data_IF_255973902262
#
_entry.id   IF_255973902262
#
_cell.length_a   1.000
_cell.length_b   1.000
_cell.length_c   1.000
_cell.angle_alpha   90.00
_cell.angle_beta   90.00
_cell.angle_gamma   90.00
#
_symmetry.space_group_name_H-M   'P 1'
#
loop_
_entity.id
_entity.type
_entity.pdbx_description
1 polymer ?
#
# COMPACT_ATOMS: atom_id res chain seq x y z
N UNK A 1 -24.20 18.49 36.98
CA UNK A 1 -23.95 20.24 37.32
C UNK A 1 -22.28 20.04 37.88
N UNK A 2 -21.65 20.35 37.36
CA UNK A 2 -19.66 20.47 38.01
C UNK A 2 -19.78 21.66 37.80
N UNK A 3 -19.04 21.80 39.34
CA UNK A 3 -18.45 23.48 39.24
C UNK A 3 -16.77 23.32 39.95
N UNK A 4 -16.25 24.55 38.84
CA UNK A 4 -15.02 24.76 38.96
C UNK A 4 -14.79 25.41 40.71
N UNK A 5 -13.84 24.79 41.28
CA UNK A 5 -13.61 24.84 42.61
C UNK A 5 -13.50 26.33 42.79
N UNK A 6 -13.86 27.54 43.66
CA UNK A 6 -13.66 28.85 43.67
C UNK A 6 -12.53 29.11 43.73
N UNK A 7 -10.97 28.53 44.31
CA UNK A 7 -9.80 29.04 44.29
C UNK A 7 -9.35 28.43 42.58
N UNK A 8 -10.04 28.43 41.34
CA UNK A 8 -9.35 28.30 40.40
C UNK A 8 -9.22 26.96 39.84
N UNK A 9 -9.13 26.29 40.83
CA UNK A 9 -8.32 24.34 40.55
C UNK A 9 -9.59 23.27 40.09
N UNK A 10 -8.92 22.63 39.23
CA UNK A 10 -9.71 21.50 38.76
C UNK A 10 -10.17 20.32 39.57
N UNK A 11 -10.95 19.91 39.74
CA UNK A 11 -10.49 18.40 40.81
C UNK A 11 -9.38 17.25 39.67
N UNK A 12 -9.12 16.41 40.31
CA UNK A 12 -8.06 15.83 39.72
C UNK A 12 -8.22 15.10 38.35
N UNK A 13 -9.85 14.56 38.23
CA UNK A 13 -9.88 14.45 36.54
C UNK A 13 -10.31 15.24 35.37
N UNK A 14 -10.58 16.18 36.31
CA UNK A 14 -10.81 17.55 35.27
C UNK A 14 -9.71 18.14 34.80
N UNK A 15 -8.35 18.00 35.94
CA UNK A 15 -6.84 18.72 35.27
C UNK A 15 -6.57 18.17 34.19
N UNK A 16 -6.99 16.51 34.03
CA UNK A 16 -6.49 15.16 33.00
C UNK A 16 -7.37 15.36 31.46
N UNK A 17 -8.69 15.71 31.80
CA UNK A 17 -9.39 16.38 30.68
C UNK A 17 -8.81 17.48 29.62
N UNK A 18 -8.95 18.56 30.80
CA UNK A 18 -8.46 19.71 29.93
C UNK A 18 -7.11 19.66 29.56
N UNK A 19 -5.84 18.89 30.21
CA UNK A 19 -4.38 18.78 30.03
C UNK A 19 -4.61 17.80 28.52
N UNK A 20 -5.85 16.72 28.27
CA UNK A 20 -5.99 16.72 27.06
C UNK A 20 -6.70 16.90 25.96
N UNK A 21 -7.77 18.10 26.62
CA UNK A 21 -8.34 19.31 25.44
C UNK A 21 -7.07 20.13 25.04
N UNK A 22 -6.25 19.94 26.01
CA UNK A 22 -5.45 21.59 25.44
C UNK A 22 -4.44 20.77 24.76
N UNK A 23 -4.01 20.18 24.97
CA UNK A 23 -2.57 18.89 24.09
C UNK A 23 -3.52 18.92 22.77
N UNK A 24 -4.61 18.63 22.76
CA UNK A 24 -5.42 18.29 21.23
C UNK A 24 -5.32 19.39 20.42
N UNK A 25 -6.16 20.53 21.26
CA UNK A 25 -6.01 22.26 20.46
C UNK A 25 -4.80 22.22 20.05
N UNK A 26 -3.89 22.54 21.10
CA UNK A 26 -2.59 22.40 20.55
C UNK A 26 -1.73 21.59 18.94
N UNK A 27 -2.09 20.38 19.17
CA UNK A 27 -2.13 19.51 18.28
C UNK A 27 -2.95 19.91 16.84
N UNK A 28 -3.67 20.62 17.49
CA UNK A 28 -4.55 20.86 15.93
C UNK A 28 -4.09 22.22 15.59
N UNK A 29 -4.10 22.97 16.06
CA UNK A 29 -3.02 24.47 15.98
C UNK A 29 -1.42 24.22 14.99
N UNK A 30 -1.14 23.11 15.33
CA UNK A 30 0.23 22.63 14.75
C UNK A 30 -0.05 22.24 13.82
N UNK A 31 -1.01 21.54 13.11
CA UNK A 31 -1.12 20.73 12.21
C UNK A 31 -1.96 21.75 11.18
N UNK A 32 -2.45 22.66 11.33
CA UNK A 32 -3.67 23.59 10.30
C UNK A 32 -1.90 25.03 10.06
N UNK A 33 -1.37 24.90 10.94
CA UNK A 33 0.23 26.02 10.49
C UNK A 33 0.17 24.72 9.46
N UNK A 34 1.30 24.04 9.74
CA UNK A 34 2.04 23.05 8.84
C UNK A 34 1.12 23.21 7.45
N UNK A 35 -0.39 22.60 7.59
CA UNK A 35 -1.32 22.67 6.49
C UNK A 35 -1.77 24.53 5.79
N UNK A 36 -1.17 25.31 6.49
CA UNK A 36 -1.29 26.75 5.84
C UNK A 36 0.17 27.39 5.14
N UNK A 37 1.24 26.52 5.99
CA UNK A 37 2.45 26.84 5.11
C UNK A 37 2.48 25.54 4.08
N UNK A 38 2.06 24.74 4.23
CA UNK A 38 2.05 23.56 2.46
C UNK A 38 1.43 24.49 1.42
N UNK A 39 0.45 25.09 1.58
CA UNK A 39 -0.58 26.03 0.83
C UNK A 39 -0.35 26.99 0.25
N UNK A 40 0.46 27.75 1.24
CA UNK A 40 1.64 29.25 1.05
C UNK A 40 2.77 28.69 0.13
N UNK A 41 3.28 27.23 0.24
CA UNK A 41 4.22 26.82 -0.24
C UNK A 41 3.59 26.53 -2.08
N UNK A 42 2.71 25.74 -1.65
CA UNK A 42 2.22 25.03 -2.87
C UNK A 42 1.50 26.50 -4.16
N UNK A 43 1.16 27.36 -3.54
CA UNK A 43 0.56 28.86 -4.19
C UNK A 43 2.39 29.52 -4.71
N UNK A 44 2.86 29.96 -3.96
CA UNK A 44 4.29 30.06 -4.15
C UNK A 44 4.95 29.46 -5.44
N UNK A 45 4.84 27.52 -5.64
CA UNK A 45 4.93 27.40 -6.80
C UNK A 45 4.76 27.34 -8.00
N UNK A 46 3.49 27.17 -7.94
CA UNK A 46 2.37 27.96 -8.94
C UNK A 46 2.76 28.94 -9.67
N UNK A 47 2.80 30.17 -8.75
CA UNK A 47 3.41 31.50 -9.13
C UNK A 47 5.03 31.81 -9.91
N UNK A 48 6.07 31.01 -9.03
CA UNK A 48 7.33 30.53 -9.68
C UNK A 48 7.27 30.58 -11.29
N UNK A 49 7.50 31.09 -12.34
CA UNK A 49 7.66 30.27 -13.56
C UNK A 49 9.11 29.51 -14.04
N UNK A 50 9.98 29.90 -12.82
CA UNK A 50 10.70 28.15 -12.73
C UNK A 50 10.11 27.28 -12.51
N UNK A 51 10.12 26.41 -13.48
CA UNK A 51 9.75 25.25 -13.85
C UNK A 51 10.95 24.47 -12.56
N UNK A 52 9.99 24.81 -11.42
CA UNK A 52 10.86 23.78 -9.92
C UNK A 52 10.35 22.34 -10.16
N UNK A 53 10.95 21.49 -10.85
CA UNK A 53 10.83 20.22 -11.17
C UNK A 53 10.73 19.17 -10.18
N UNK A 54 9.67 19.56 -9.08
CA UNK A 54 8.96 18.89 -8.05
C UNK A 54 9.01 17.27 -8.72
N UNK A 55 9.50 16.29 -7.98
CA UNK A 55 9.22 14.86 -8.36
C UNK A 55 8.43 14.68 -8.06
N UNK A 56 7.71 13.77 -9.10
CA UNK A 56 6.20 13.17 -9.05
C UNK A 56 5.99 12.08 -7.26
N UNK A 57 6.71 11.64 -6.66
CA UNK A 57 6.88 11.38 -5.15
C UNK A 57 6.86 12.67 -4.46
N UNK A 58 7.44 13.89 -4.46
CA UNK A 58 6.92 15.22 -3.39
C UNK A 58 5.86 15.82 -3.91
N UNK A 59 5.57 15.66 -5.41
CA UNK A 59 3.79 15.92 -5.55
C UNK A 59 2.66 15.41 -4.66
N UNK A 60 3.32 13.94 -5.45
CA UNK A 60 1.98 13.12 -3.99
C UNK A 60 1.78 13.25 -2.81
N UNK A 61 3.14 12.89 -2.22
CA UNK A 61 3.49 12.97 -0.80
C UNK A 61 2.80 14.49 -0.23
N UNK A 62 3.09 15.79 -1.32
CA UNK A 62 1.92 16.88 -0.72
C UNK A 62 0.72 16.70 -0.77
N UNK A 63 -0.02 16.16 -1.64
CA UNK A 63 -1.46 16.11 -1.99
C UNK A 63 -2.03 15.14 -0.70
N UNK A 64 -1.22 14.40 -0.74
CA UNK A 64 -2.05 13.27 0.38
C UNK A 64 -2.15 13.85 1.67
N UNK A 65 -0.55 14.38 2.17
CA UNK A 65 -0.63 14.74 3.77
C UNK A 65 -1.76 16.36 3.65
N UNK A 66 -1.68 17.25 2.61
CA UNK A 66 -2.60 18.40 2.59
C UNK A 66 -3.98 17.42 2.64
N UNK A 67 -4.20 16.31 2.19
CA UNK A 67 -5.69 15.77 2.37
C UNK A 67 -5.70 15.40 4.00
N UNK A 68 -4.80 15.27 4.45
CA UNK A 68 -5.43 15.31 5.91
C UNK A 68 -4.66 13.42 6.29
N UNK A 69 -3.85 13.23 4.94
CA UNK A 69 -3.29 11.53 5.75
C UNK A 69 -1.98 11.95 6.07
N UNK A 70 -1.47 10.83 6.84
CA UNK A 70 -0.33 10.62 7.60
C UNK A 70 0.72 9.84 6.73
N UNK A 71 1.88 10.02 6.73
CA UNK A 71 2.78 9.60 5.51
C UNK A 71 2.96 8.73 6.91
N UNK A 72 3.37 7.22 6.53
CA UNK A 72 4.18 6.38 7.53
C UNK A 72 5.76 6.43 6.75
N UNK A 73 5.97 5.92 5.50
CA UNK A 73 6.76 5.98 4.68
C UNK A 73 6.99 5.58 3.45
N UNK A 74 8.54 5.50 3.13
CA UNK A 74 8.56 4.79 1.46
C UNK A 74 8.89 3.73 1.74
N UNK A 75 8.82 2.91 0.50
CA UNK A 75 9.84 1.72 0.00
C UNK A 75 10.31 1.86 -1.34
N UNK A 76 11.55 1.21 -1.20
CA UNK A 76 12.39 1.48 -2.64
C UNK A 76 11.95 -0.13 -2.75
N UNK A 77 11.12 -0.58 -4.20
CA UNK A 77 11.14 -1.19 -5.26
C UNK A 77 11.95 -1.31 -6.19
N UNK A 78 13.03 -2.44 -5.65
CA UNK A 78 14.65 -2.30 -6.42
C UNK A 78 13.83 -3.58 -7.49
N UNK A 79 14.00 -3.45 -8.92
CA UNK A 79 13.55 -3.66 -10.18
C UNK A 79 14.85 -5.37 -10.16
N UNK A 80 15.64 -5.12 -9.57
CA UNK A 80 16.55 -6.32 -9.39
C UNK A 80 17.08 -5.77 -11.04
N UNK A 81 17.97 -6.93 -11.56
CA UNK A 81 18.95 -6.63 -12.68
C UNK A 81 18.15 -6.86 -14.15
N UNK A 82 16.70 -6.59 -13.77
CA UNK A 82 16.10 -6.53 -15.16
C UNK A 82 16.06 -5.21 -15.55
N UNK A 83 16.91 -4.19 -14.83
CA UNK A 83 17.35 -2.49 -15.44
C UNK A 83 18.54 -3.43 -16.61
N UNK A 84 17.61 -3.95 -18.13
CA UNK A 84 18.63 -4.96 -19.31
C UNK A 84 19.96 -3.76 -19.38
N UNK A 85 20.66 -3.70 -20.22
CA UNK A 85 22.07 -3.66 -20.64
C UNK A 85 21.41 -2.02 -21.24
N UNK A 86 20.13 -2.08 -21.63
CA UNK A 86 19.62 -0.78 -22.15
C UNK A 86 20.67 0.63 -21.18
N UNK A 87 21.15 1.43 -22.07
CA UNK A 87 21.83 2.32 -21.87
C UNK A 87 20.72 3.85 -22.06
N UNK A 88 20.81 4.56 -21.20
CA UNK A 88 19.83 5.88 -20.35
C UNK A 88 20.25 6.25 -21.98
N UNK A 89 19.69 6.99 -22.76
CA UNK A 89 19.49 7.69 -23.68
C UNK A 89 20.25 9.04 -23.22
N UNK A 90 21.43 9.38 -23.63
CA UNK A 90 22.27 10.06 -23.03
C UNK A 90 23.59 10.49 -24.07
N UNK A 91 24.59 11.11 -23.68
CA UNK A 91 26.12 11.09 -23.83
C UNK A 91 26.56 9.83 -23.55
N UNK A 92 26.51 8.38 -24.50
CA UNK A 92 27.71 7.60 -24.55
C UNK A 92 29.03 7.92 -23.67
N UNK A 93 29.64 7.40 -22.91
CA UNK A 93 31.10 7.56 -22.29
C UNK A 93 31.66 9.04 -22.38
N UNK A 94 30.32 9.94 -21.63
CA UNK A 94 30.60 11.46 -22.15
C UNK A 94 29.69 12.20 -20.48
N UNK A 95 30.71 12.90 -19.99
CA UNK A 95 29.85 13.91 -19.09
C UNK A 95 29.08 14.91 -19.38
N UNK A 96 29.38 14.91 -20.96
CA UNK A 96 28.19 15.96 -21.51
C UNK A 96 26.63 16.09 -21.32
N UNK A 97 26.20 14.87 -21.08
CA UNK A 97 24.77 14.65 -20.80
C UNK A 97 24.05 12.96 -19.98
N UNK A 98 25.26 12.49 -19.42
CA UNK A 98 24.73 11.36 -18.82
C UNK A 98 22.92 11.34 -18.04
N UNK A 99 22.66 10.15 -18.72
CA UNK A 99 21.39 10.37 -18.12
C UNK A 99 20.89 8.97 -17.57
N UNK A 100 20.38 9.31 -15.96
CA UNK A 100 20.21 8.01 -15.16
C UNK A 100 19.22 7.06 -15.53
N UNK A 101 19.34 5.51 -14.94
CA UNK A 101 18.84 4.74 -15.38
C UNK A 101 17.66 4.39 -13.80
N UNK A 102 16.34 4.87 -14.42
CA UNK A 102 15.29 4.11 -13.69
C UNK A 102 15.83 2.56 -13.35
N UNK A 103 16.47 2.16 -11.99
CA UNK A 103 16.05 0.86 -11.58
C UNK A 103 15.47 0.63 -10.52
N UNK A 104 14.38 1.30 -9.29
CA UNK A 104 13.94 1.54 -8.81
C UNK A 104 12.46 2.21 -8.98
N UNK A 105 11.47 1.82 -8.44
CA UNK A 105 10.27 2.54 -8.30
C UNK A 105 10.02 2.97 -6.50
N UNK A 106 8.80 4.04 -6.31
CA UNK A 106 8.88 4.16 -5.25
C UNK A 106 7.30 3.97 -4.60
N UNK A 107 7.32 3.19 -3.89
CA UNK A 107 5.76 2.86 -3.17
C UNK A 107 5.55 3.62 -2.04
N UNK A 108 4.57 4.93 -2.07
CA UNK A 108 4.23 5.83 -0.62
C UNK A 108 3.36 4.93 0.20
N UNK A 109 3.75 5.00 1.31
CA UNK A 109 2.62 4.55 2.41
C UNK A 109 2.14 5.34 3.08
N UNK A 110 0.94 5.73 3.21
CA UNK A 110 -0.51 6.60 3.85
C UNK A 110 -0.98 6.10 4.76
N UNK A 111 -1.75 6.46 6.06
CA UNK A 111 -2.98 5.55 6.50
C UNK A 111 -3.76 6.96 6.97
N UNK A 112 -4.80 6.57 7.16
CA UNK A 112 -5.83 8.15 7.48
C UNK A 112 -6.26 7.66 8.63
N UNK A 113 -5.82 8.77 9.45
CA UNK A 113 -6.21 9.06 10.72
C UNK A 113 -4.92 8.64 11.98
N UNK A 114 -5.11 7.10 12.24
CA UNK A 114 -3.59 6.53 13.24
C UNK A 114 -3.10 5.48 12.51
N UNK A 115 -1.76 5.46 12.29
CA UNK A 115 -1.04 4.17 12.11
C UNK A 115 -1.47 3.06 12.81
N UNK A 116 -1.83 2.87 13.57
CA UNK A 116 -2.42 1.36 14.61
C UNK A 116 -4.19 1.07 13.96
N UNK A 117 -4.27 0.35 13.10
CA UNK A 117 -5.33 -0.02 12.65
C UNK A 117 -6.06 -1.09 13.94
N UNK A 118 -7.27 -0.95 14.16
CA UNK A 118 -8.04 -1.74 15.03
C UNK A 118 -7.63 -3.71 14.61
N UNK A 119 -7.70 -4.43 15.96
CA UNK A 119 -7.68 -5.82 15.62
C UNK A 119 -8.96 -6.34 15.70
N UNK A 120 -10.05 -5.72 16.99
CA UNK A 120 -11.17 -6.20 17.13
C UNK A 120 -12.11 -5.29 16.54
N UNK A 121 -13.19 -6.03 16.07
CA UNK A 121 -14.20 -5.23 15.11
C UNK A 121 -15.76 -5.83 15.43
N UNK A 122 -16.48 -5.10 15.25
CA UNK A 122 -17.98 -5.83 15.77
C UNK A 122 -18.23 -7.51 14.94
N UNK A 123 -17.18 -7.97 14.34
CA UNK A 123 -17.73 -8.94 13.68
C UNK A 123 -16.49 -10.26 13.90
N UNK A 124 -15.83 -9.90 15.16
CA UNK A 124 -14.98 -10.59 16.26
C UNK A 124 -13.45 -9.96 16.00
N UNK A 125 -12.68 -10.45 15.94
CA UNK A 125 -11.26 -10.45 15.92
C UNK A 125 -10.59 -11.01 14.30
N UNK A 126 -9.74 -9.91 14.32
CA UNK A 126 -9.20 -9.89 12.75
C UNK A 126 -8.20 -11.06 12.24
N UNK A 127 -8.49 -11.48 11.57
CA UNK A 127 -7.24 -12.50 11.48
C UNK A 127 -5.98 -11.99 10.36
N UNK A 128 -4.73 -11.86 11.08
CA UNK A 128 -3.48 -12.18 10.16
C UNK A 128 -2.99 -12.95 9.52
N UNK A 129 -2.65 -12.98 8.16
CA UNK A 129 -1.82 -14.34 7.61
C UNK A 129 -0.49 -14.08 7.21
N UNK A 130 0.00 -13.03 7.63
CA UNK A 130 1.62 -12.56 7.15
C UNK A 130 1.98 -13.59 7.85
N UNK A 131 3.22 -14.43 7.89
CA UNK A 131 3.90 -15.36 8.33
C UNK A 131 5.19 -14.29 9.22
N UNK A 132 6.24 -15.37 9.80
CA UNK A 132 6.83 -14.35 10.95
C UNK A 132 8.45 -13.57 9.94
N UNK A 133 8.46 -14.83 8.70
CA UNK A 133 9.44 -14.73 7.64
C UNK A 133 9.10 -13.63 6.53
N UNK A 134 7.88 -13.77 6.34
CA UNK A 134 7.34 -12.28 5.62
C UNK A 134 7.22 -10.76 6.42
N UNK A 135 6.97 -11.32 7.30
CA UNK A 135 6.98 -9.83 8.12
C UNK A 135 8.11 -9.76 8.45
N UNK A 136 9.23 -10.23 8.61
CA UNK A 136 10.94 -9.87 8.57
C UNK A 136 11.17 -9.28 7.39
N UNK A 137 10.89 -9.73 6.08
CA UNK A 137 11.27 -9.26 4.74
C UNK A 137 10.60 -8.31 4.32
N UNK A 138 9.26 -8.22 4.92
CA UNK A 138 8.15 -7.15 4.04
C UNK A 138 8.31 -5.90 4.46
N UNK A 139 8.75 -6.09 6.22
CA UNK A 139 9.11 -4.54 6.55
C UNK A 139 10.61 -3.91 6.32
N UNK A 140 10.82 -4.20 5.58
CA UNK A 140 12.69 -3.74 5.17
C UNK A 140 12.35 -2.45 3.81
N UNK A 141 12.74 -1.43 3.86
CA UNK A 141 12.51 -0.74 3.00
C UNK A 141 13.29 -0.48 1.86
N UNK A 142 13.41 -1.58 1.35
CA UNK A 142 14.00 -1.77 0.15
C UNK A 142 13.47 -3.29 -0.32
N UNK A 143 12.75 -3.69 -1.28
CA UNK A 143 12.12 -4.93 -2.04
C UNK A 143 12.60 -4.94 -3.18
N UNK A 144 13.23 -6.39 -3.30
CA UNK A 144 13.92 -6.56 -4.60
C UNK A 144 13.66 -7.69 -4.93
N UNK A 145 12.99 -7.63 -6.21
CA UNK A 145 12.40 -8.85 -7.28
C UNK A 145 12.05 -8.24 -8.68
N UNK A 146 12.08 -9.17 -9.84
CA UNK A 146 12.28 -8.41 -11.15
C UNK A 146 10.74 -8.25 -11.13
N UNK A 147 10.68 -7.51 -12.53
CA UNK A 147 9.57 -6.89 -13.12
C UNK A 147 8.89 -8.00 -13.85
N UNK A 148 7.26 -7.48 -13.85
CA UNK A 148 6.91 -8.57 -14.94
C UNK A 148 7.10 -8.33 -16.73
N UNK A 149 6.84 -9.37 -17.34
CA UNK A 149 7.12 -9.01 -18.83
C UNK A 149 5.46 -8.26 -19.33
N UNK A 150 5.47 -7.42 -19.98
CA UNK A 150 4.86 -6.29 -20.39
C UNK A 150 4.23 -7.71 -21.68
N UNK A 151 5.03 -7.97 -22.97
CA UNK A 151 4.19 -8.94 -23.56
C UNK A 151 3.89 -10.04 -23.61
N UNK A 152 4.13 -10.75 -21.82
CA UNK A 152 3.53 -12.36 -21.34
C UNK A 152 2.08 -11.54 -20.62
N UNK A 153 2.30 -10.13 -20.32
CA UNK A 153 0.93 -10.18 -19.84
C UNK A 153 -0.78 -9.56 -20.67
N UNK A 154 0.40 -8.70 -21.71
CA UNK A 154 -0.81 -7.56 -22.44
C UNK A 154 -0.66 -6.47 -22.21
N UNK A 155 0.05 -5.87 -21.54
CA UNK A 155 -0.61 -4.65 -21.13
C UNK A 155 1.01 -4.02 -20.72
N UNK A 156 1.30 -2.81 -20.97
CA UNK A 156 2.68 -2.41 -21.87
C UNK A 156 3.62 -2.08 -20.16
N UNK A 157 2.95 -1.62 -19.22
CA UNK A 157 4.08 -1.69 -17.78
C UNK A 157 3.05 -1.99 -16.91
N UNK A 158 3.09 -3.50 -16.47
CA UNK A 158 2.67 -4.38 -15.63
C UNK A 158 3.43 -4.45 -14.72
N UNK A 159 3.06 -4.12 -13.21
CA UNK A 159 3.70 -4.50 -12.00
C UNK A 159 3.81 -6.33 -11.52
N UNK A 160 4.73 -6.72 -10.70
CA UNK A 160 4.51 -7.69 -10.81
C UNK A 160 3.50 -8.08 -9.27
N UNK A 161 2.79 -9.31 -9.49
CA UNK A 161 1.64 -9.64 -7.94
C UNK A 161 2.52 -9.66 -7.20
N UNK A 162 4.42 -9.77 -6.95
CA UNK A 162 4.05 -10.00 -5.33
C UNK A 162 4.34 -8.38 -4.70
N UNK A 163 4.27 -7.25 -5.54
CA UNK A 163 4.39 -5.92 -5.16
C UNK A 163 2.83 -6.00 -4.23
N UNK A 164 1.97 -6.06 -4.75
CA UNK A 164 0.60 -5.99 -4.03
C UNK A 164 0.48 -6.63 -3.02
N UNK A 165 0.84 -8.28 -3.49
CA UNK A 165 1.18 -9.59 -2.45
C UNK A 165 1.54 -8.88 -1.00
N UNK A 166 3.00 -8.24 -1.48
CA UNK A 166 3.59 -7.58 -0.22
C UNK A 166 2.90 -6.74 0.99
N UNK A 167 2.32 -5.30 0.13
CA UNK A 167 1.39 -4.00 0.60
C UNK A 167 0.36 -5.22 1.44
N UNK A 168 -0.51 -6.29 0.96
CA UNK A 168 -1.67 -6.38 1.22
C UNK A 168 -1.66 -7.16 2.43
N UNK A 169 -0.27 -7.99 2.58
CA UNK A 169 -0.14 -9.03 3.96
C UNK A 169 0.33 -7.92 5.55
N UNK A 170 0.66 -6.60 4.86
CA UNK A 170 1.30 -5.80 5.43
C UNK A 170 0.11 -4.99 6.27
N UNK A 171 -0.74 -4.30 5.18
CA UNK A 171 -1.47 -3.38 5.63
C UNK A 171 -2.96 -3.52 5.72
N UNK A 172 -3.66 -4.79 5.62
CA UNK A 172 -5.02 -5.63 5.59
C UNK A 172 -4.77 -6.61 6.64
N UNK A 173 -6.37 -7.16 7.39
CA UNK A 173 -6.18 -8.63 7.55
C UNK A 173 -7.01 -9.38 6.84
N UNK A 174 -7.02 -10.66 6.59
CA UNK A 174 -8.01 -11.15 6.22
C UNK A 174 -9.55 -11.08 6.06
N UNK A 175 -10.18 -11.00 5.07
CA UNK A 175 -11.23 -10.46 4.73
C UNK A 175 -11.50 -9.16 4.14
N UNK A 176 -10.86 -8.46 4.77
CA UNK A 176 -10.80 -6.85 4.36
C UNK A 176 -10.59 -6.58 2.53
N UNK A 177 -11.27 -5.49 2.36
CA UNK A 177 -11.40 -5.02 1.23
C UNK A 177 -10.59 -4.18 0.68
N UNK A 178 -9.98 -4.51 -0.77
CA UNK A 178 -8.27 -4.07 -1.10
C UNK A 178 -8.85 -3.23 -2.69
N UNK A 179 -9.32 -1.79 -2.73
CA UNK A 179 -9.36 -1.14 -3.51
C UNK A 179 -7.98 -0.69 -4.43
N UNK A 180 -8.19 -1.09 -5.57
CA UNK A 180 -7.33 -0.71 -7.03
C UNK A 180 -8.30 0.21 -7.87
N UNK A 181 -7.69 1.91 -8.08
CA UNK A 181 -8.31 2.47 -9.04
C UNK A 181 -8.00 2.37 -10.13
N UNK A 182 -6.86 2.24 -10.20
CA UNK A 182 -6.27 1.71 -11.92
C UNK A 182 -5.42 0.07 -12.01
N UNK A 183 -6.92 -0.51 -12.13
CA UNK A 183 -6.88 -2.38 -11.86
C UNK A 183 -5.93 -2.46 -12.70
N UNK A 184 -5.68 -1.97 -14.15
CA UNK A 184 -4.72 -2.60 -15.38
C UNK A 184 -5.34 -3.89 -15.75
N UNK A 185 -4.30 -4.46 -15.55
CA UNK A 185 -4.51 -6.26 -16.14
C UNK A 185 -4.72 -6.84 -14.47
N UNK A 186 -5.30 -6.65 -13.49
CA UNK A 186 -5.65 -7.58 -12.33
C UNK A 186 -4.72 -7.92 -11.09
N UNK A 187 -3.31 -7.55 -11.08
CA UNK A 187 -2.07 -7.78 -10.29
C UNK A 187 -2.73 -7.67 -8.65
N UNK A 188 -3.34 -6.37 -8.47
CA UNK A 188 -4.09 -6.17 -7.36
C UNK A 188 -4.95 -7.41 -6.84
N UNK A 189 -5.89 -7.62 -7.72
CA UNK A 189 -7.26 -8.46 -7.58
C UNK A 189 -6.51 -10.01 -7.45
N UNK A 190 -5.67 -10.63 -8.17
CA UNK A 190 -4.76 -11.29 -7.88
C UNK A 190 -4.27 -12.12 -6.62
N UNK A 191 -3.85 -10.48 -6.19
CA UNK A 191 -2.94 -11.00 -4.86
C UNK A 191 -3.99 -10.60 -3.93
N UNK A 192 -4.63 -9.81 -3.63
CA UNK A 192 -6.38 -10.21 -2.65
C UNK A 192 -6.78 -11.47 -2.46
N UNK A 193 -7.10 -11.91 -3.87
CA UNK A 193 -7.46 -13.30 -4.20
C UNK A 193 -6.71 -14.21 -3.38
N UNK A 194 -5.30 -14.58 -3.36
CA UNK A 194 -4.57 -15.40 -2.85
C UNK A 194 -4.33 -14.91 -1.93
N UNK A 195 -4.54 -13.88 -1.53
CA UNK A 195 -4.20 -13.73 -0.01
C UNK A 195 -5.55 -13.65 0.90
N UNK A 196 -6.69 -14.58 0.22
CA UNK A 196 -8.29 -14.02 0.85
C UNK A 196 -8.53 -13.13 1.21
N UNK A 197 -8.33 -12.04 0.53
CA UNK A 197 -8.91 -10.47 1.04
C UNK A 197 -10.20 -10.26 -0.62
N UNK A 198 -11.21 -9.57 -0.11
CA UNK A 198 -12.13 -9.07 -1.06
C UNK A 198 -11.08 -8.14 -2.01
N UNK A 199 -11.41 -7.92 -3.00
CA UNK A 199 -11.05 -6.63 -3.74
C UNK A 199 -12.04 -6.00 -4.82
N UNK A 200 -12.35 -4.35 -4.89
CA UNK A 200 -12.89 -3.43 -6.02
C UNK A 200 -11.75 -3.06 -6.65
N UNK A 201 -12.22 -2.95 -7.92
CA UNK A 201 -11.31 -2.28 -8.66
C UNK A 201 -11.79 -1.55 -10.18
N UNK A 202 -11.36 -0.78 -10.55
CA UNK A 202 -11.68 0.36 -12.01
C UNK A 202 -10.44 0.37 -12.73
N UNK A 203 -10.96 0.52 -14.49
CA UNK A 203 -9.68 0.60 -15.16
C UNK A 203 -10.51 1.83 -16.38
N UNK A 204 -10.50 2.80 -16.72
CA UNK A 204 -11.07 3.45 -17.49
C UNK A 204 -10.68 2.64 -18.93
N UNK A 205 -10.03 1.99 -19.07
CA UNK A 205 -9.74 1.08 -20.42
C UNK A 205 -10.90 0.06 -19.94
N UNK A 206 -11.79 -0.21 -21.23
CA UNK A 206 -12.14 -1.53 -21.17
C UNK A 206 -11.47 -2.96 -21.41
N UNK A 207 -10.53 -2.77 -22.26
CA UNK A 207 -9.65 -3.72 -22.83
C UNK A 207 -8.88 -4.24 -21.99
N UNK A 208 -8.49 -3.44 -20.74
CA UNK A 208 -7.76 -3.54 -19.42
C UNK A 208 -8.74 -4.07 -18.15
N UNK A 209 -10.32 -4.03 -18.17
CA UNK A 209 -11.00 -4.46 -17.39
C UNK A 209 -11.41 -5.95 -17.96
N UNK A 210 -11.58 -6.32 -19.42
CA UNK A 210 -11.71 -7.42 -20.51
C UNK A 210 -10.58 -8.82 -19.78
N UNK A 211 -9.25 -7.64 -19.67
CA UNK A 211 -7.96 -8.94 -19.32
C UNK A 211 -7.80 -9.02 -17.86
N UNK A 212 -8.12 -8.05 -17.26
CA UNK A 212 -8.23 -8.34 -15.90
C UNK A 212 -9.19 -9.39 -15.26
N UNK A 213 -10.55 -9.39 -15.82
CA UNK A 213 -11.30 -10.47 -15.81
C UNK A 213 -10.92 -11.98 -16.23
N UNK A 214 -10.72 -11.71 -17.14
CA UNK A 214 -10.18 -13.23 -17.73
C UNK A 214 -9.28 -14.05 -16.97
N UNK A 215 -8.09 -12.96 -16.34
CA UNK A 215 -6.96 -13.28 -15.86
C UNK A 215 -7.59 -13.71 -14.10
N UNK A 216 -8.72 -12.97 -13.63
CA UNK A 216 -9.34 -13.36 -12.42
C UNK A 216 -9.67 -14.33 -12.23
N UNK A 217 -10.74 -14.33 -12.98
CA UNK A 217 -11.60 -15.55 -13.43
C UNK A 217 -10.16 -17.03 -13.10
N UNK A 218 -9.12 -17.05 -14.28
CA UNK A 218 -8.53 -18.04 -14.36
C UNK A 218 -8.12 -18.11 -13.09
N UNK A 219 -7.26 -17.36 -11.81
CA UNK A 219 -6.73 -17.34 -10.90
C UNK A 219 -7.44 -18.35 -9.97
N UNK A 220 -9.23 -17.88 -9.78
CA UNK A 220 -9.94 -18.45 -8.96
C UNK A 220 -10.27 -20.09 -9.33
N UNK A 221 -10.51 -20.28 -10.85
CA UNK A 221 -10.29 -21.53 -11.11
C UNK A 221 -8.82 -22.41 -10.44
N UNK A 222 -7.59 -21.53 -11.08
CA UNK A 222 -6.51 -22.24 -10.36
C UNK A 222 -6.07 -22.92 -9.07
N UNK A 223 -7.16 -21.83 -8.42
CA UNK A 223 -7.35 -22.06 -6.78
C UNK A 223 -8.32 -22.99 -6.08
N UNK A 224 -9.51 -23.25 -6.78
CA UNK A 224 -10.33 -24.22 -6.26
C UNK A 224 -10.28 -25.28 -7.49
N UNK A 225 -9.02 -25.95 -8.04
CA UNK A 225 -8.73 -26.80 -9.09
C UNK A 225 -7.98 -27.88 -7.91
N UNK A 226 -8.81 -29.23 -8.19
CA UNK A 226 -8.32 -30.31 -7.09
C UNK A 226 -6.85 -30.61 -7.37
N UNK A 227 -6.13 -30.45 -6.75
CA UNK A 227 -4.13 -31.13 -7.11
C UNK A 227 -4.27 -32.71 -6.57
N UNK A 228 -2.66 -32.87 -7.57
CA UNK A 228 -2.81 -34.53 -7.09
C UNK A 228 -2.36 -34.67 -5.61
N UNK A 229 -1.88 -33.94 -4.84
CA UNK A 229 -1.92 -34.15 -3.53
C UNK A 229 -3.10 -34.40 -2.70
N UNK A 230 -3.86 -33.45 -3.38
CA UNK A 230 -5.51 -34.07 -2.14
C UNK A 230 -6.26 -35.57 -2.98
N UNK A 231 -5.68 -35.88 -3.88
CA UNK A 231 -6.02 -37.44 -3.78
C UNK A 231 -5.42 -38.48 -3.36
N UNK A 232 -3.79 -37.73 -2.73
CA UNK A 232 -3.22 -38.91 -2.32
C UNK A 232 -3.51 -39.12 -0.39
N UNK A 233 -4.12 -37.86 -0.41
CA UNK A 233 -4.96 -38.02 1.27
C UNK A 233 -6.29 -38.92 1.49
N UNK A 234 -6.58 -38.90 0.16
CA UNK A 234 -8.20 -39.82 0.47
C UNK A 234 -8.02 -41.59 0.26
N UNK A 235 -6.85 -41.57 -0.04
CA UNK A 235 -6.37 -43.40 0.06
C UNK A 235 -6.19 -44.10 1.08
N UNK A 236 -6.04 -43.24 2.38
CA UNK A 236 -5.67 -43.67 3.87
C UNK A 236 -6.95 -44.09 4.70
N UNK A 237 -7.95 -44.91 4.00
CA UNK A 237 -8.99 -45.64 4.71
C UNK A 237 -8.13 -46.27 5.88
N UNK A 238 -8.06 -46.47 6.85
CA UNK A 238 -7.91 -47.90 7.65
C UNK A 238 -8.77 -48.90 7.25
N UNK A 239 -8.64 -50.25 6.76
CA UNK A 239 -9.42 -51.09 6.47
C UNK A 239 -9.20 -51.87 7.81
N UNK A 240 -10.60 -51.68 8.55
CA UNK A 240 -10.81 -52.35 9.36
C UNK A 240 -11.00 -53.60 9.05
N UNK A 241 -9.99 -54.75 9.68
CA UNK A 241 -10.22 -55.85 9.13
C UNK A 241 -11.25 -56.27 10.51
N UNK A 242 -13.05 -57.22 9.90
CA UNK A 242 -13.58 -58.19 10.76
C UNK A 242 -12.93 -58.86 11.31
N UNK A 243 -13.17 -59.46 12.49
CA UNK A 243 -12.63 -60.65 13.56
C UNK A 243 -12.82 -62.14 12.80
#
# INVERSE_FOLDING_TARGET
MFMKREDGRYDIPYACIALIDEYRSKKEQTLDQIRAQARALAERMKASSERLRITEKAYMAYNMISLGFLMRGEIIWDKAASAGTSTAWGSWCSASNPTLRDVHEYILVFSKGTFSRQKKSESGEKTDTISKEQFLEYTKSIWSFPTESAKKIGHPAPFPVELPSRAIQLYSFQGDIVLDPFMGSGQTAIAAIKAKRHFVGYDISAEYNDLADKRIKRCMVDMNSPTLLDFQEKSETPHDHPE
#
